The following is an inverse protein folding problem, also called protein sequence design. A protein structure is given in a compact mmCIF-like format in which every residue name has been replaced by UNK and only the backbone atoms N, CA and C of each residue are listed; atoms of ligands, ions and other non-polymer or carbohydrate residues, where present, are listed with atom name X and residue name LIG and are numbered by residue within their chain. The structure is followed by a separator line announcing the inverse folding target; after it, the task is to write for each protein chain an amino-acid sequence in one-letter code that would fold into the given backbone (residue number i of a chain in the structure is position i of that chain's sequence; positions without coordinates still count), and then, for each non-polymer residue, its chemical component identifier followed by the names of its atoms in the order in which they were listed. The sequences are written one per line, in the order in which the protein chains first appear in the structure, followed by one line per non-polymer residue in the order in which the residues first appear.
data_IF_471120470957
#
_entry.id   IF_471120470957
#
_cell.length_a   1.000
_cell.length_b   1.000
_cell.length_c   1.000
_cell.angle_alpha   90.00
_cell.angle_beta   90.00
_cell.angle_gamma   90.00
#
_symmetry.space_group_name_H-M   'P 1'
#
loop_
_entity.id
_entity.type
_entity.pdbx_description
1 polymer ?
#
# COMPACT_ATOMS: atom_id res chain seq x y z
N UNK A 1 4.21 -14.51 10.76
CA UNK A 1 3.45 -14.95 9.37
C UNK A 1 3.98 -13.82 8.15
N UNK A 2 3.93 -14.27 6.81
CA UNK A 2 4.54 -13.67 5.80
C UNK A 2 3.36 -13.36 4.95
N UNK A 3 3.55 -12.36 4.10
CA UNK A 3 2.85 -12.03 3.02
C UNK A 3 3.53 -11.83 1.88
N UNK A 4 3.88 -12.61 0.99
CA UNK A 4 4.29 -12.49 -0.44
C UNK A 4 3.53 -13.11 -1.20
N UNK A 5 3.15 -12.64 -2.81
CA UNK A 5 2.51 -13.59 -3.22
C UNK A 5 3.32 -14.51 -4.24
N UNK A 6 4.25 -14.39 -4.13
CA UNK A 6 5.10 -15.84 -4.86
C UNK A 6 5.74 -16.62 -3.89
N UNK A 7 6.01 -16.40 -2.59
CA UNK A 7 6.36 -17.29 -1.30
C UNK A 7 4.79 -18.34 -0.89
N UNK A 8 5.88 -19.55 -1.18
CA UNK A 8 4.25 -20.70 -0.60
C UNK A 8 3.58 -20.75 0.98
N UNK A 9 4.45 -19.70 1.68
CA UNK A 9 4.63 -19.80 2.94
C UNK A 9 3.49 -18.59 3.29
N UNK A 10 2.92 -17.64 2.12
CA UNK A 10 2.10 -16.67 2.38
C UNK A 10 0.52 -17.35 2.93
N UNK A 11 0.88 -15.89 3.71
CA UNK A 11 -1.08 -15.93 4.01
C UNK A 11 -1.65 -16.12 2.50
N UNK A 12 -3.04 -16.63 3.06
CA UNK A 12 -3.88 -16.55 1.95
C UNK A 12 -4.51 -15.11 1.75
N UNK A 13 -4.83 -14.22 1.05
CA UNK A 13 -5.35 -12.44 1.47
C UNK A 13 -6.76 -12.32 -0.01
N UNK A 14 -7.74 -12.36 0.22
CA UNK A 14 -8.74 -11.75 -0.52
C UNK A 14 -9.18 -10.30 -0.58
N UNK A 15 -9.54 -9.77 -0.87
CA UNK A 15 -10.35 -8.07 -0.62
C UNK A 15 -11.52 -8.66 0.41
N UNK A 16 -12.28 -9.62 0.01
CA UNK A 16 -13.29 -10.20 0.99
C UNK A 16 -12.90 -10.45 2.17
N UNK A 17 -11.87 -10.59 2.69
CA UNK A 17 -11.24 -11.28 4.40
C UNK A 17 -10.88 -10.09 5.01
N UNK A 18 -10.75 -8.73 4.48
CA UNK A 18 -11.21 -7.39 5.10
C UNK A 18 -12.38 -6.92 5.32
N UNK A 19 -11.61 -6.34 6.74
CA UNK A 19 -12.96 -5.90 7.36
C UNK A 19 -13.22 -4.14 7.32
N UNK A 20 -13.02 -3.53 5.93
CA UNK A 20 -13.10 -2.30 5.65
C UNK A 20 -13.71 -2.46 4.54
N UNK A 21 -14.30 -1.07 3.67
CA UNK A 21 -14.80 -0.68 2.69
C UNK A 21 -14.11 -1.27 1.39
N UNK A 22 -14.09 -1.58 0.27
CA UNK A 22 -13.36 -1.84 -0.70
C UNK A 22 -12.80 -0.95 -1.15
N UNK A 23 -13.54 0.62 -1.58
CA UNK A 23 -12.84 1.91 -1.54
C UNK A 23 -11.88 2.07 -1.08
N UNK A 24 -11.70 1.86 0.09
CA UNK A 24 -10.28 1.94 1.17
C UNK A 24 -9.15 0.77 0.60
N UNK A 25 -9.70 0.10 0.17
CA UNK A 25 -8.68 -1.39 -0.52
C UNK A 25 -7.79 -0.79 -1.67
N UNK A 26 -8.70 -0.06 -2.66
CA UNK A 26 -8.85 0.33 -4.21
C UNK A 26 -7.58 1.58 -3.63
N UNK A 27 -7.94 2.44 -2.95
CA UNK A 27 -7.14 3.76 -2.74
C UNK A 27 -5.98 3.39 -1.98
N UNK A 28 -5.63 2.22 -2.06
CA UNK A 28 -4.00 1.78 -0.90
C UNK A 28 -3.29 1.46 -2.46
N UNK A 29 -4.16 0.86 -3.33
CA UNK A 29 -3.87 -0.09 -4.47
C UNK A 29 -3.05 1.03 -5.55
N UNK A 30 -4.32 1.69 -5.31
CA UNK A 30 -3.88 2.96 -6.55
C UNK A 30 -2.96 4.35 -5.93
N UNK A 31 -1.63 4.19 -6.39
CA UNK A 31 -0.83 5.68 -5.99
C UNK A 31 -1.76 6.91 -6.35
N UNK A 32 -1.92 7.87 -5.72
CA UNK A 32 -2.69 9.42 -6.21
C UNK A 32 -1.27 9.75 -7.17
N UNK A 33 -1.64 10.16 -8.83
CA UNK A 33 -1.22 10.95 -9.54
C UNK A 33 -1.30 12.16 -9.66
N UNK A 34 -0.71 13.32 -9.24
CA UNK A 34 -1.35 14.31 -9.89
C UNK A 34 -1.61 14.94 -11.20
N UNK A 35 -0.27 14.28 -11.74
CA UNK A 35 -0.69 14.61 -13.31
C UNK A 35 -1.85 13.96 -13.87
N UNK A 36 -2.15 12.72 -13.37
CA UNK A 36 -2.77 11.82 -14.05
C UNK A 36 -4.24 11.97 -13.41
N UNK A 37 -4.68 12.86 -12.28
CA UNK A 37 -5.49 12.71 -11.51
C UNK A 37 -6.59 11.88 -11.79
N UNK A 38 -7.15 12.29 -12.75
CA UNK A 38 -8.70 11.71 -13.36
C UNK A 38 -8.50 9.80 -13.33
N UNK A 39 -7.03 9.71 -14.10
CA UNK A 39 -7.07 8.27 -14.08
C UNK A 39 -6.59 7.45 -12.58
N UNK A 40 -5.82 7.61 -12.31
CA UNK A 40 -5.75 7.18 -11.03
C UNK A 40 -7.49 6.72 -9.90
N UNK A 41 -8.24 8.26 -9.70
CA UNK A 41 -9.44 8.14 -9.11
C UNK A 41 -10.46 7.28 -9.76
N UNK A 42 -10.31 7.39 -11.04
CA UNK A 42 -11.18 6.62 -11.87
C UNK A 42 -11.11 4.96 -11.62
N UNK A 43 -9.32 4.90 -11.86
CA UNK A 43 -9.46 3.07 -11.71
C UNK A 43 -9.86 2.54 -9.98
N UNK A 44 -9.60 3.84 -9.17
CA UNK A 44 -9.61 3.31 -7.81
C UNK A 44 -11.47 3.36 -7.37
N UNK A 45 -12.09 3.79 -8.35
CA UNK A 45 -13.70 3.88 -8.33
C UNK A 45 -14.11 2.14 -9.02
N UNK A 46 -13.54 1.91 -10.31
CA UNK A 46 -13.37 0.94 -10.91
C UNK A 46 -13.07 -0.40 -10.30
N UNK A 47 -11.77 -0.13 -9.35
CA UNK A 47 -11.43 -1.89 -8.38
C UNK A 47 -12.64 -1.69 -7.48
N UNK A 48 -12.74 -0.61 -6.65
CA UNK A 48 -13.85 -0.69 -6.17
C UNK A 48 -15.23 -1.21 -6.22
N UNK A 49 -15.78 -1.13 -7.45
CA UNK A 49 -16.93 -1.46 -8.14
C UNK A 49 -16.75 -3.42 -8.18
N UNK A 50 -15.50 -3.16 -9.07
CA UNK A 50 -15.03 -4.47 -9.10
C UNK A 50 -15.20 -5.74 -8.48
N UNK A 51 -14.45 -5.13 -6.90
CA UNK A 51 -15.20 -5.58 -5.65
C UNK A 51 -15.78 -6.02 -4.82
N UNK A 52 -16.84 -5.29 -5.18
CA UNK A 52 -18.24 -5.29 -4.82
C UNK A 52 -18.98 -6.73 -5.29
N UNK A 53 -18.59 -6.70 -6.50
CA UNK A 53 -19.56 -7.92 -7.26
C UNK A 53 -18.53 -9.23 -7.35
N UNK A 54 -17.36 -9.42 -6.82
CA UNK A 54 -16.42 -10.33 -7.04
C UNK A 54 -16.05 -11.01 -5.93
N UNK A 55 -16.44 -12.25 -5.34
CA UNK A 55 -15.71 -12.77 -4.50
C UNK A 55 -14.69 -13.74 -4.57
N UNK A 56 -13.55 -13.78 -5.45
CA UNK A 56 -12.57 -14.47 -5.03
C UNK A 56 -11.30 -13.64 -6.11
N UNK A 57 -10.18 -13.83 -5.70
CA UNK A 57 -9.48 -13.59 -6.86
C UNK A 57 -9.31 -13.52 -7.92
N UNK A 58 -9.53 -14.75 -8.03
CA UNK A 58 -9.59 -15.73 -10.11
C UNK A 58 -10.82 -14.66 -10.61
N UNK A 59 -11.67 -14.77 -9.97
CA UNK A 59 -12.96 -13.87 -10.47
C UNK A 59 -12.24 -11.85 -10.78
N UNK A 60 -11.62 -11.61 -9.81
CA UNK A 60 -11.07 -10.37 -10.08
C UNK A 60 -10.51 -10.29 -11.23
N UNK A 61 -9.68 -11.63 -11.50
CA UNK A 61 -8.24 -11.07 -12.38
C UNK A 61 -9.10 -11.25 -13.53
N UNK A 62 -10.40 -12.42 -14.23
CA UNK A 62 -10.76 -12.57 -14.82
C UNK A 62 -11.55 -11.55 -15.41
N UNK A 63 -12.11 -10.51 -14.25
CA UNK A 63 -13.44 -9.70 -14.96
C UNK A 63 -12.41 -8.47 -15.45
N UNK A 64 -10.67 -8.32 -14.82
CA UNK A 64 -10.02 -7.16 -15.51
C UNK A 64 -9.21 -7.61 -16.60
N UNK A 65 -9.15 -9.34 -16.63
CA UNK A 65 -8.38 -9.09 -18.15
C UNK A 65 -9.22 -10.02 -19.18
N UNK A 66 -10.30 -10.82 -18.79
CA UNK A 66 -10.64 -11.42 -19.73
C UNK A 66 -12.43 -11.01 -20.40
N UNK A 67 -13.14 -10.13 -20.06
CA UNK A 67 -14.12 -9.70 -20.22
C UNK A 67 -13.92 -8.83 -20.81
N UNK A 68 -15.10 -9.01 -22.41
CA UNK A 68 -14.68 -7.49 -23.46
C UNK A 68 -15.62 -6.74 -22.78
N UNK A 69 -15.53 -5.40 -23.28
CA UNK A 69 -15.83 -3.96 -23.67
C UNK A 69 -17.45 -3.98 -23.17
N UNK A 70 -18.25 -4.94 -23.96
CA UNK A 70 -19.83 -4.83 -23.47
C UNK A 70 -19.89 -6.25 -21.97
N UNK A 71 -18.71 -6.89 -21.77
CA UNK A 71 -19.68 -7.61 -20.82
C UNK A 71 -19.22 -6.45 -19.44
N UNK A 72 -18.47 -6.09 -19.38
CA UNK A 72 -17.54 -4.94 -18.56
C UNK A 72 -18.59 -4.16 -18.40
N UNK A 73 -19.44 -3.85 -19.00
CA UNK A 73 -20.41 -2.55 -19.57
C UNK A 73 -21.52 -3.40 -18.42
N UNK A 74 -21.73 -4.82 -19.16
CA UNK A 74 -23.02 -5.36 -18.24
C UNK A 74 -22.91 -5.66 -16.83
N UNK A 75 -21.43 -5.97 -16.92
CA UNK A 75 -21.13 -6.44 -14.76
C UNK A 75 -21.15 -4.77 -14.41
N UNK A 76 -20.77 -3.77 -14.86
CA UNK A 76 -20.53 -2.42 -14.66
C UNK A 76 -21.91 -1.67 -14.16
N UNK A 77 -23.55 -2.33 -15.03
CA UNK A 77 -24.36 -1.86 -15.03
C UNK A 77 -24.96 -1.28 -13.31
N UNK A 78 -24.84 -0.22 -13.09
CA UNK A 78 -25.65 0.91 -11.88
C UNK A 78 -24.72 0.96 -11.24
N UNK A 79 -23.34 1.01 -11.51
CA UNK A 79 -22.33 1.81 -10.43
C UNK A 79 -21.98 2.64 -11.00
N UNK A 80 -21.06 3.86 -10.32
CA UNK A 80 -20.43 4.58 -10.58
C UNK A 80 -18.90 4.65 -11.65
N UNK A 81 -19.22 3.83 -12.27
CA UNK A 81 -18.06 3.01 -12.66
C UNK A 81 -18.41 2.98 -14.52
N UNK A 82 -19.63 3.29 -14.67
CA UNK A 82 -20.53 3.07 -16.39
C UNK A 82 -20.23 3.81 -16.59
N UNK A 83 -20.11 5.71 -16.28
CA UNK A 83 -19.44 6.88 -17.23
C UNK A 83 -18.23 6.64 -17.87
N UNK A 84 -17.53 5.82 -17.45
CA UNK A 84 -16.38 5.41 -17.80
C UNK A 84 -16.33 4.96 -19.27
N UNK A 85 -17.36 4.10 -19.42
CA UNK A 85 -17.89 3.38 -20.73
C UNK A 85 -18.86 4.08 -21.71
N UNK A 86 -19.59 5.25 -21.53
CA UNK A 86 -20.19 6.18 -22.35
C UNK A 86 -20.11 6.74 -23.11
N UNK A 87 -18.95 6.85 -22.96
CA UNK A 87 -18.10 7.64 -24.51
C UNK A 87 -18.33 6.97 -25.68
N UNK A 88 -18.49 7.78 -26.49
CA UNK A 88 -18.26 6.95 -28.24
C UNK A 88 -17.58 6.18 -28.50
N UNK A 89 -16.26 6.59 -28.16
CA UNK A 89 -14.90 6.57 -28.60
C UNK A 89 -14.18 5.28 -27.78
N UNK A 90 -15.05 4.97 -26.64
CA UNK A 90 -14.16 3.38 -25.57
C UNK A 90 -12.98 3.74 -25.28
N UNK A 91 -11.99 5.06 -25.64
CA UNK A 91 -10.54 5.48 -25.00
C UNK A 91 -10.69 5.49 -23.99
N UNK A 92 -11.38 6.67 -22.99
CA UNK A 92 -11.41 6.71 -21.93
C UNK A 92 -11.56 5.27 -20.69
N UNK A 93 -12.79 4.53 -21.57
CA UNK A 93 -12.69 3.20 -20.41
C UNK A 93 -11.41 2.46 -20.57
N UNK A 94 -11.23 2.47 -21.79
CA UNK A 94 -9.78 1.03 -22.23
C UNK A 94 -8.62 2.37 -21.02
N UNK A 95 -8.13 3.48 -20.95
CA UNK A 95 -7.01 3.73 -20.71
C UNK A 95 -7.33 3.65 -19.34
N UNK A 96 -8.25 3.98 -18.00
CA UNK A 96 -9.11 3.43 -17.15
C UNK A 96 -8.69 1.69 -16.73
N UNK A 97 -8.99 0.79 -17.66
CA UNK A 97 -8.87 -0.53 -17.25
C UNK A 97 -7.34 -0.50 -16.97
N UNK A 98 -6.63 0.00 -18.45
CA UNK A 98 -4.93 -0.23 -18.21
C UNK A 98 -4.37 0.41 -16.94
N UNK A 99 -4.59 1.77 -16.65
CA UNK A 99 -4.01 2.09 -15.91
C UNK A 99 -4.70 1.40 -14.05
N UNK A 100 -5.85 0.70 -14.07
CA UNK A 100 -5.98 -0.69 -12.97
C UNK A 100 -5.33 -1.81 -13.19
N UNK A 101 -5.29 -2.48 -14.07
CA UNK A 101 -4.78 -3.94 -14.44
C UNK A 101 -3.17 -3.19 -14.16
N UNK A 102 -2.50 -2.55 -14.15
CA UNK A 102 -0.82 -1.78 -14.16
C UNK A 102 -0.88 -2.40 -12.65
N UNK A 103 -1.27 -1.51 -11.51
CA UNK A 103 -1.79 -2.32 -10.24
C UNK A 103 -2.05 -3.04 -9.69
N UNK A 104 -3.21 -3.82 -10.59
CA UNK A 104 -3.82 -5.08 -10.39
C UNK A 104 -2.55 -6.35 -10.96
N UNK A 105 -1.24 -6.26 -11.35
CA UNK A 105 -0.45 -7.25 -11.86
C UNK A 105 -0.46 -8.71 -10.81
N UNK A 106 -0.58 -8.30 -9.08
CA UNK A 106 -0.02 -9.20 -8.88
C UNK A 106 -1.33 -10.56 -8.27
N UNK A 107 -2.27 -10.03 -8.68
CA UNK A 107 -3.31 -10.76 -8.58
C UNK A 107 -2.68 -12.24 -9.68
N UNK A 108 -2.40 -12.10 -10.33
CA UNK A 108 -1.86 -13.34 -11.61
C UNK A 108 -0.92 -14.61 -10.37
N UNK A 109 -0.35 -13.76 -9.82
CA UNK A 109 0.22 -14.80 -8.20
C UNK A 109 -0.81 -15.37 -7.40
N UNK A 110 -1.37 -14.38 -6.95
CA UNK A 110 -2.63 -14.31 -6.09
C UNK A 110 -3.75 -16.12 -6.20
N UNK A 111 -4.11 -15.90 -7.87
CA UNK A 111 -4.51 -16.90 -8.07
C UNK A 111 -4.38 -18.09 -8.19
N UNK A 112 -2.88 -18.18 -7.99
CA UNK A 112 -2.17 -19.62 -8.10
C UNK A 112 -1.63 -19.73 -6.54
N UNK A 113 -1.89 -19.05 -5.79
CA UNK A 113 -2.20 -19.44 -4.29
C UNK A 113 -3.20 -20.72 -3.36
N UNK A 114 -2.11 -21.50 -3.07
CA UNK A 114 -3.11 -22.86 -2.25
C UNK A 114 -3.90 -22.74 -1.51
N UNK A 115 -3.46 -21.29 -0.43
CA UNK A 115 -3.55 -20.99 1.05
C UNK A 115 -4.82 -20.25 0.48
N UNK A 116 -5.84 -20.72 1.77
CA UNK A 116 -7.22 -20.18 1.52
C UNK A 116 -7.51 -18.83 2.02
N UNK A 117 -7.82 -17.75 0.95
CA UNK A 117 -7.85 -16.54 1.17
C UNK A 117 -8.70 -15.86 2.66
N UNK A 118 -8.41 -15.76 3.66
CA UNK A 118 -8.82 -15.91 4.82
C UNK A 118 -8.15 -14.49 5.71
N UNK A 119 -6.94 -14.50 5.63
CA UNK A 119 -6.47 -13.28 6.75
C UNK A 119 -6.51 -12.16 5.66
N UNK A 120 -6.55 -11.28 7.09
CA UNK A 120 -7.33 -9.58 6.95
C UNK A 120 -6.00 -8.70 7.83
N UNK A 121 -5.73 -7.55 6.54
CA UNK A 121 -4.77 -7.20 7.59
C UNK A 121 -5.20 -6.10 8.55
N UNK A 122 -6.43 -5.33 8.28
CA UNK A 122 -7.28 -4.89 9.01
C UNK A 122 -7.45 -5.45 10.09
N UNK A 123 -8.16 -6.65 10.49
CA UNK A 123 -8.47 -7.27 11.18
C UNK A 123 -7.08 -7.75 12.26
N UNK A 124 -5.83 -7.83 11.74
CA UNK A 124 -4.48 -8.04 12.05
C UNK A 124 -4.19 -6.96 12.83
N UNK A 125 -4.42 -5.51 12.11
CA UNK A 125 -4.04 -4.47 12.92
C UNK A 125 -4.77 -3.86 13.89
N UNK A 126 -6.32 -4.24 13.89
CA UNK A 126 -7.23 -3.96 15.08
C UNK A 126 -7.01 -4.54 16.47
N UNK A 127 -6.89 -5.85 16.04
CA UNK A 127 -6.66 -6.84 16.97
C UNK A 127 -5.26 -7.05 17.98
N UNK A 128 -5.36 -7.45 19.67
CA UNK A 128 -3.84 -7.90 20.35
C UNK A 128 -3.95 -8.64 19.58
N UNK A 129 -2.62 -9.03 18.46
CA UNK A 129 -1.97 -10.09 17.90
C UNK A 129 -0.75 -10.12 18.31
N UNK A 130 -0.57 -11.12 19.33
CA UNK A 130 1.29 -11.07 19.74
C UNK A 130 1.86 -11.95 18.66
N UNK A 131 1.98 -11.53 17.37
CA UNK A 131 2.70 -12.40 16.36
C UNK A 131 3.28 -10.97 15.47
N UNK A 132 4.33 -11.25 14.91
CA UNK A 132 5.04 -10.31 13.64
C UNK A 132 4.31 -11.43 12.35
N UNK A 133 4.27 -10.23 11.22
CA UNK A 133 4.05 -10.28 10.16
C UNK A 133 4.87 -9.99 9.38
N UNK A 134 6.06 -10.43 7.96
CA UNK A 134 6.84 -10.27 7.67
C UNK A 134 5.99 -9.57 6.29
N UNK A 135 6.68 -8.52 5.69
CA UNK A 135 6.36 -8.08 4.04
C UNK A 135 7.25 -7.96 3.03
N UNK A 136 8.06 -8.60 2.86
CA UNK A 136 9.70 -8.78 2.08
C UNK A 136 8.79 -8.27 0.62
N UNK A 137 9.72 -6.92 0.49
CA UNK A 137 9.83 -6.48 -0.99
C UNK A 137 11.22 -6.73 -1.84
N UNK A 138 11.17 -7.77 -2.47
CA UNK A 138 12.73 -7.77 -3.18
C UNK A 138 12.25 -7.05 -4.69
N UNK A 139 13.98 -6.94 -4.74
CA UNK A 139 14.02 -5.75 -6.01
C UNK A 139 13.40 -5.93 -7.25
N UNK A 140 13.59 -7.67 -7.22
CA UNK A 140 13.40 -7.59 -8.84
C UNK A 140 11.47 -7.73 -9.03
N UNK A 141 11.07 -7.60 -7.87
CA UNK A 141 9.15 -7.88 -7.74
C UNK A 141 9.17 -6.28 -7.34
N UNK A 142 9.87 -5.17 -6.78
CA UNK A 142 9.59 -3.99 -6.57
C UNK A 142 8.41 -3.44 -7.34
N UNK A 143 8.44 -3.15 -8.25
CA UNK A 143 7.19 -2.53 -9.13
C UNK A 143 5.91 -3.29 -8.89
N UNK A 144 5.68 -4.79 -9.36
CA UNK A 144 4.61 -5.30 -9.23
C UNK A 144 4.18 -5.51 -7.72
N UNK A 145 4.89 -5.58 -6.42
CA UNK A 145 4.36 -5.78 -5.67
C UNK A 145 4.55 -4.76 -4.55
N UNK A 146 5.03 -3.36 -4.84
CA UNK A 146 5.02 -2.63 -4.20
C UNK A 146 3.53 -1.64 -3.84
N UNK A 147 2.27 -1.76 -4.35
CA UNK A 147 1.45 -1.11 -4.56
C UNK A 147 0.46 -2.52 -3.39
N UNK A 148 0.47 -3.79 -3.29
CA UNK A 148 0.13 -4.70 -2.64
C UNK A 148 0.47 -4.78 -1.33
N UNK A 149 1.65 -4.53 -1.04
CA UNK A 149 2.90 -4.40 0.30
C UNK A 149 2.11 -2.99 1.07
N UNK A 150 2.16 -2.17 0.39
CA UNK A 150 1.78 -0.61 0.77
C UNK A 150 0.12 -0.67 1.29
N UNK A 151 -0.40 -0.99 0.34
CA UNK A 151 -2.14 -1.77 0.41
C UNK A 151 -2.30 -2.12 1.80
N UNK A 152 -1.30 -3.22 2.38
CA UNK A 152 -0.96 -4.00 3.44
C UNK A 152 -0.58 -3.19 4.90
N UNK A 153 0.31 -2.65 4.36
CA UNK A 153 0.91 -1.40 5.46
C UNK A 153 -0.02 -0.51 5.90
N UNK A 154 -1.03 -0.03 4.99
CA UNK A 154 -2.04 0.78 5.34
C UNK A 154 -3.37 0.59 5.95
N UNK A 155 -3.99 -0.71 5.55
CA UNK A 155 -4.87 -1.70 6.18
C UNK A 155 -4.45 -2.09 7.58
N UNK A 156 -3.15 -2.63 7.79
CA UNK A 156 -2.65 -2.60 8.96
C UNK A 156 -2.87 -1.46 9.83
N UNK A 157 -2.28 -0.36 9.30
CA UNK A 157 -2.22 1.12 9.89
C UNK A 157 -3.52 1.32 10.81
N UNK A 158 -4.70 1.49 9.53
CA UNK A 158 -6.39 1.81 9.53
C UNK A 158 -6.79 1.10 10.85
N UNK A 159 -6.38 -0.30 10.88
CA UNK A 159 -6.89 -1.36 11.99
C UNK A 159 -5.96 -0.80 13.39
N UNK A 160 -4.73 -0.33 13.11
CA UNK A 160 -4.24 -0.05 14.47
C UNK A 160 -4.91 1.20 14.95
N UNK A 161 -5.08 2.37 14.17
CA UNK A 161 -5.53 3.58 14.61
C UNK A 161 -7.14 3.78 14.58
N UNK A 162 -7.71 2.41 14.22
CA UNK A 162 -9.12 2.40 14.87
C UNK A 162 -9.35 1.49 16.42
N UNK A 163 -8.48 1.18 16.88
CA UNK A 163 -8.40 0.55 19.02
C UNK A 163 -8.36 1.60 19.49
N UNK A 164 -8.82 2.29 20.43
CA UNK A 164 -8.47 3.26 21.56
C UNK A 164 -8.11 2.51 22.67
N UNK A 165 -8.32 0.75 22.80
CA UNK A 165 -8.66 0.47 24.01
C UNK A 165 -7.22 -1.06 23.72
N UNK A 166 -6.36 -0.86 23.37
CA UNK A 166 -5.19 -1.52 22.75
C UNK A 166 -4.34 -1.53 24.21
N UNK A 167 -4.15 -3.20 24.45
CA UNK A 167 -3.27 -3.81 25.43
C UNK A 167 -1.54 -3.84 25.29
N UNK A 168 -1.62 -4.18 23.70
CA UNK A 168 -0.13 -4.74 22.93
C UNK A 168 0.34 -3.52 22.51
N UNK A 169 1.80 -3.39 22.86
CA UNK A 169 2.26 -2.68 21.85
C UNK A 169 2.65 -3.03 20.64
N UNK A 170 2.38 -2.39 19.51
CA UNK A 170 2.89 -2.97 18.21
C UNK A 170 3.64 -2.08 17.14
N UNK A 171 4.89 -2.18 17.22
CA UNK A 171 5.91 -2.09 16.19
C UNK A 171 5.76 -2.01 14.56
N UNK A 172 5.77 -0.71 14.17
CA UNK A 172 5.97 -0.69 12.17
C UNK A 172 7.47 -0.61 12.15
N UNK A 173 7.79 -1.69 10.99
CA UNK A 173 9.04 -1.85 11.13
C UNK A 173 9.30 -1.16 9.31
N UNK A 174 9.55 -0.07 8.71
CA UNK A 174 9.99 -0.08 7.53
C UNK A 174 11.47 0.33 7.53
N UNK A 175 12.26 -1.07 7.05
CA UNK A 175 13.53 -0.65 6.30
C UNK A 175 14.00 0.30 5.31
N UNK A 176 13.07 0.72 4.23
CA UNK A 176 13.32 1.77 3.42
C UNK A 176 11.70 2.53 3.32
N UNK A 177 11.23 3.43 3.27
CA UNK A 177 9.74 4.04 3.29
C UNK A 177 9.54 4.24 1.85
N UNK A 178 10.43 4.64 1.20
CA UNK A 178 10.86 5.38 -0.16
C UNK A 178 10.39 4.09 -1.06
N UNK A 179 10.63 2.60 -0.59
CA UNK A 179 10.30 1.50 -1.34
C UNK A 179 8.59 1.68 -1.30
N UNK A 180 8.15 2.20 -0.74
CA UNK A 180 6.28 2.42 -0.65
C UNK A 180 5.96 3.32 -1.53
N UNK A 181 4.99 3.61 -1.64
CA UNK A 181 3.88 4.45 -2.16
C UNK A 181 3.45 4.73 -0.69
N UNK A 182 2.83 6.84 -1.01
CA UNK A 182 2.61 7.42 0.45
C UNK A 182 1.38 6.21 0.79
N UNK A 183 2.07 5.98 2.31
CA UNK A 183 0.84 5.59 3.57
C UNK A 183 0.27 6.89 4.68
N UNK A 184 -0.63 7.04 3.73
CA UNK A 184 -1.51 8.00 4.28
C UNK A 184 -1.71 7.91 5.79
N UNK A 185 -2.14 6.73 6.30
CA UNK A 185 -2.09 6.62 7.85
C UNK A 185 -0.99 6.51 8.71
N UNK A 186 0.41 6.89 8.30
CA UNK A 186 1.37 6.89 8.82
C UNK A 186 1.88 8.68 9.61
N UNK A 187 1.33 9.45 9.25
CA UNK A 187 1.38 10.75 9.64
C UNK A 187 0.72 11.16 10.79
N UNK A 188 -0.59 10.59 10.92
CA UNK A 188 -1.34 10.23 12.00
C UNK A 188 -0.98 9.42 12.71
N UNK A 189 -0.42 8.14 12.75
CA UNK A 189 -0.02 7.08 13.87
C UNK A 189 1.32 8.18 14.04
N UNK A 190 2.18 8.60 13.50
CA UNK A 190 3.46 9.50 14.35
C UNK A 190 2.96 10.45 15.19
N UNK A 191 1.70 11.26 15.27
CA UNK A 191 1.11 11.90 15.92
C UNK A 191 0.44 11.82 17.08
N UNK A 192 -0.41 10.47 17.18
CA UNK A 192 -1.12 9.56 17.67
C UNK A 192 -1.12 8.37 18.20
N UNK A 193 0.34 8.39 18.07
CA UNK A 193 1.28 6.61 18.98
C UNK A 193 0.87 6.65 20.11
N UNK A 194 1.09 7.54 21.25
CA UNK A 194 1.09 7.11 22.54
C UNK A 194 -0.97 6.33 22.63
N UNK A 195 -1.69 7.17 21.69
CA UNK A 195 -2.90 6.74 22.08
C UNK A 195 -3.43 5.74 21.11
N UNK A 196 -2.82 5.09 20.53
CA UNK A 196 -3.08 3.61 19.97
C UNK A 196 -1.88 2.75 19.88
N UNK A 197 -1.04 2.64 21.17
CA UNK A 197 -0.01 1.52 21.53
C UNK A 197 0.49 1.34 20.17
N UNK A 198 0.83 2.81 19.40
CA UNK A 198 1.52 2.18 17.75
C UNK A 198 2.93 2.90 17.80
N UNK A 199 4.20 2.31 17.10
CA UNK A 199 5.21 3.06 17.40
C UNK A 199 6.28 2.45 16.07
N UNK A 200 7.09 3.17 15.43
CA UNK A 200 7.07 3.27 14.36
C UNK A 200 8.85 3.12 14.13
N UNK A 201 9.19 2.41 13.24
CA UNK A 201 10.70 2.89 13.31
C UNK A 201 11.04 2.67 11.12
N UNK A 202 11.75 3.56 11.15
CA UNK A 202 11.33 4.45 9.64
C UNK A 202 13.16 4.15 9.11
N UNK A 203 13.29 3.43 7.77
CA UNK A 203 14.67 4.24 7.44
C UNK A 203 14.21 5.21 6.08
N UNK A 204 14.92 5.90 6.08
CA UNK A 204 15.00 6.38 4.31
C UNK A 204 16.69 6.87 3.78
N UNK A 205 16.24 6.84 2.79
CA UNK A 205 17.90 7.48 1.90
C UNK A 205 17.96 8.91 2.40
N UNK A 206 17.19 9.78 1.53
CA UNK A 206 17.53 11.05 1.63
C UNK A 206 16.19 11.93 2.21
N UNK A 207 15.96 13.22 2.37
CA UNK A 207 14.88 13.90 2.43
C UNK A 207 14.03 14.31 0.99
N UNK A 208 14.92 14.18 0.03
CA UNK A 208 14.10 14.89 -1.43
C UNK A 208 13.19 13.14 -1.77
N UNK A 209 13.79 12.04 -1.46
CA UNK A 209 12.73 11.44 -1.81
C UNK A 209 11.66 10.97 -0.66
N UNK A 210 11.31 11.43 0.22
CA UNK A 210 10.71 11.72 1.23
C UNK A 210 9.08 12.78 0.93
N UNK A 211 10.29 14.11 0.40
CA UNK A 211 9.10 14.94 -0.26
C UNK A 211 8.60 14.79 -1.84
N UNK A 212 9.10 13.97 -2.75
CA UNK A 212 8.47 12.90 -3.41
C UNK A 212 7.42 12.34 -3.34
N UNK A 213 7.63 11.44 -2.35
CA UNK A 213 6.28 10.49 -1.78
C UNK A 213 5.31 11.39 -0.90
N UNK A 214 5.88 12.57 -0.13
CA UNK A 214 4.72 12.97 0.73
C UNK A 214 4.72 14.14 0.74
N UNK A 215 5.25 14.96 -0.06
CA UNK A 215 5.21 16.15 -0.54
C UNK A 215 5.80 17.06 0.88
N UNK A 216 6.55 18.48 0.41
CA UNK A 216 7.40 18.97 1.69
C UNK A 216 6.54 18.90 2.74
N UNK A 217 4.89 19.03 2.42
CA UNK A 217 4.08 18.65 4.14
C UNK A 217 4.44 17.56 5.15
N UNK A 218 3.99 16.77 4.13
CA UNK A 218 4.14 15.56 4.23
C UNK A 218 5.14 14.64 4.95
N UNK A 219 6.67 15.04 4.35
CA UNK A 219 7.59 15.26 4.68
C UNK A 219 8.35 15.27 6.45
N UNK A 220 7.54 16.55 6.16
CA UNK A 220 8.22 17.14 6.95
C UNK A 220 7.40 16.96 8.63
N UNK A 221 5.90 16.48 8.28
CA UNK A 221 4.94 16.10 9.71
C UNK A 221 5.40 14.62 10.02
N UNK A 222 6.20 13.57 8.92
CA UNK A 222 6.93 12.25 9.39
C UNK A 222 8.28 12.78 9.86
N UNK A 223 9.34 13.13 9.55
CA UNK A 223 10.46 13.93 9.76
C UNK A 223 10.39 14.53 11.11
N UNK A 224 9.36 14.97 11.69
CA UNK A 224 9.01 15.85 13.04
C UNK A 224 8.10 14.70 14.01
N UNK A 225 7.61 13.71 13.42
CA UNK A 225 6.58 13.15 14.27
C UNK A 225 7.77 11.72 14.86
N UNK A 226 8.85 11.96 14.16
CA UNK A 226 9.85 10.67 14.84
C UNK A 226 10.62 11.39 15.61
N UNK A 227 10.79 11.14 16.87
CA UNK A 227 11.71 11.41 18.60
C UNK A 227 12.70 11.37 18.05
N UNK A 228 13.43 10.16 18.37
CA UNK A 228 14.93 9.88 17.61
C UNK A 228 15.34 9.42 16.45
N UNK A 229 16.36 9.87 15.89
CA UNK A 229 16.74 10.23 15.21
C UNK A 229 18.42 9.25 14.88
N UNK A 230 18.81 8.46 13.95
CA UNK A 230 19.76 7.70 13.77
C UNK A 230 21.03 8.06 12.22
N UNK A 231 21.83 8.80 12.37
CA UNK A 231 22.36 8.90 11.01
C UNK A 231 23.39 8.12 10.84
N UNK A 232 23.40 7.57 9.38
CA UNK A 232 24.83 6.59 9.75
C UNK A 232 24.98 6.90 8.42
N UNK A 233 26.28 7.24 8.18
CA UNK A 233 27.30 7.79 7.17
C UNK A 233 28.21 6.88 6.99
N UNK A 234 27.60 6.22 5.30
CA UNK A 234 28.11 5.25 5.36
C UNK A 234 29.80 6.31 4.32
N UNK A 235 30.96 5.76 4.25
CA UNK A 235 31.92 6.12 4.34
C UNK A 235 32.47 5.63 3.05
N UNK A 236 32.48 6.57 1.68
CA UNK A 236 33.16 5.52 0.44
C UNK A 236 34.46 6.28 -0.06
N UNK A 237 35.27 5.26 0.12
CA UNK A 237 36.74 5.60 -0.15
C UNK A 237 36.49 6.17 -1.32
N UNK A 238 36.11 5.86 -2.31
CA UNK A 238 36.01 6.47 -3.87
C UNK A 238 36.18 7.93 -4.06
N UNK A 239 35.30 8.41 -3.17
CA UNK A 239 34.79 9.98 -2.77
C UNK A 239 35.59 10.90 -1.88
N UNK A 240 36.71 10.20 -1.50
CA UNK A 240 38.18 11.36 -0.44
C UNK A 240 38.66 12.46 -1.18
N UNK A 241 39.09 11.74 -2.55
CA UNK A 241 39.59 12.88 -3.69
C UNK A 241 38.07 14.53 -3.65
N UNK A 242 37.04 14.43 -3.35
CA UNK A 242 36.42 15.74 -3.43
C UNK A 242 35.76 15.88 -2.09
N UNK A 243 35.92 15.66 -1.09
CA UNK A 243 35.75 16.16 0.45
C UNK A 243 33.98 16.01 0.11
N UNK A 244 33.39 15.28 -0.37
CA UNK A 244 31.87 15.09 -0.77
C UNK A 244 31.65 13.79 0.74
N UNK A 245 30.66 14.66 1.34
CA UNK A 245 30.31 13.73 3.07
C UNK A 245 28.78 13.78 2.71
N UNK A 246 28.32 13.06 2.08
CA UNK A 246 26.29 12.79 2.25
C UNK A 246 25.89 11.54 3.14
N UNK A 247 24.86 12.22 3.95
CA UNK A 247 24.63 10.89 4.68
C UNK A 247 23.42 9.67 3.81
N UNK A 248 23.81 8.83 3.66
CA UNK A 248 23.52 7.59 2.76
C UNK A 248 22.09 7.27 3.06
N UNK A 249 22.07 7.05 5.03
CA UNK A 249 21.16 6.26 5.47
C UNK A 249 20.61 7.03 6.81
N UNK A 250 19.27 7.24 6.83
CA UNK A 250 18.54 8.09 8.32
C UNK A 250 17.56 6.69 8.72
N UNK A 251 17.62 6.31 9.97
CA UNK A 251 16.90 6.06 10.56
C UNK A 251 16.45 6.48 11.44
N UNK A 252 15.28 6.94 11.28
CA UNK A 252 13.80 7.59 12.13
C UNK A 252 13.18 6.61 13.12
N UNK A 253 12.76 7.09 14.45
CA UNK A 253 12.12 6.05 14.95
C UNK A 253 11.36 6.63 16.13
N UNK A 254 10.14 6.65 16.68
CA UNK A 254 9.37 6.96 17.49
C UNK A 254 8.91 5.62 19.23
N UNK A 255 10.04 6.02 19.62
CA UNK A 255 10.18 5.53 20.81
C UNK A 255 8.82 5.79 21.75
N UNK A 256 8.52 4.41 22.57
CA UNK A 256 7.60 4.58 23.73
C UNK A 256 8.01 5.20 24.65
N UNK A 257 8.03 6.52 24.92
CA UNK A 257 8.14 7.58 25.71
C UNK A 257 6.65 7.64 26.94
#
# INVERSE_FOLDING_TARGET
MIFNPRDARSVGWSHRSEGTQFSTIAAGLIPDDPKERFFSDAAKNLIADVYERTYSNTEVWEVLTRFSLEQLKDFLAGTVSMRYFEGESGNTAGSVLATAINQLRFYQSLTKSPAPAEFSFSKWGRDDVSRWIFLPLFEDDAEAFKPPITTCFELMLRGLLSNENRRLKTALVIDELGALSQLKSLPRLLSESRKFGGSAFIGRQTTAQMEEIYGERGARIILQGVATKLILIIWNIQKEQQQQHEPLLFFDFTLFT
#
